data_IF_758693654993
#
_entry.id   IF_758693654993
#
_cell.length_a   1.000
_cell.length_b   1.000
_cell.length_c   1.000
_cell.angle_alpha   90.00
_cell.angle_beta   90.00
_cell.angle_gamma   90.00
#
_symmetry.space_group_name_H-M   'P 1'
#
loop_
_entity.id
_entity.type
_entity.pdbx_description
1 polymer ?
#
# COMPACT_ATOMS: atom_id res chain seq x y z
N UNK A 1 -2.08 12.83 -22.68
CA UNK A 1 -0.75 11.88 -22.50
C UNK A 1 -1.22 11.33 -21.35
N UNK A 2 -1.06 9.52 -21.13
CA UNK A 2 -1.42 8.91 -19.90
C UNK A 2 -1.06 9.18 -18.83
N UNK A 3 -0.06 10.03 -18.85
CA UNK A 3 1.10 10.97 -17.59
C UNK A 3 0.02 12.35 -17.05
N UNK A 4 -1.13 12.99 -18.45
CA UNK A 4 -1.60 14.44 -17.83
C UNK A 4 -2.44 14.26 -16.80
N UNK A 5 -2.80 13.32 -16.25
CA UNK A 5 -4.21 12.97 -15.23
C UNK A 5 -2.87 12.20 -14.00
N UNK A 6 -2.69 12.91 -12.62
CA UNK A 6 -2.58 12.18 -11.41
C UNK A 6 -2.83 10.43 -11.40
N UNK A 7 -1.64 9.81 -10.73
CA UNK A 7 -2.80 8.29 -10.61
C UNK A 7 -2.42 7.76 -9.76
N UNK A 8 -3.24 6.84 -8.74
CA UNK A 8 -3.18 6.39 -7.61
C UNK A 8 -2.68 4.86 -8.22
N UNK A 9 -1.53 4.54 -7.84
CA UNK A 9 -0.58 3.58 -7.91
C UNK A 9 -0.69 2.29 -6.56
N UNK A 10 -1.29 1.15 -6.59
CA UNK A 10 -0.99 -0.04 -5.79
C UNK A 10 0.10 -0.94 -5.88
N UNK A 11 0.61 -1.47 -5.08
CA UNK A 11 1.66 -2.66 -5.49
C UNK A 11 1.72 -3.59 -4.21
N UNK A 12 1.19 -4.84 -4.78
CA UNK A 12 1.14 -6.16 -3.79
C UNK A 12 2.76 -7.09 -3.64
N UNK A 13 3.49 -6.94 -2.73
CA UNK A 13 4.22 -7.76 -2.36
C UNK A 13 3.68 -9.02 -1.80
N UNK A 14 3.96 -10.25 -2.83
CA UNK A 14 3.74 -11.46 -1.94
C UNK A 14 4.58 -12.13 -1.35
N UNK A 15 4.74 -13.85 -1.02
CA UNK A 15 5.54 -14.43 -0.32
C UNK A 15 6.78 -14.65 -0.77
N UNK A 16 6.78 -14.44 -1.93
CA UNK A 16 7.96 -14.66 -2.86
C UNK A 16 8.68 -13.29 -3.52
N UNK A 17 8.32 -12.73 -2.79
CA UNK A 17 8.74 -10.97 -3.70
C UNK A 17 8.64 -10.71 -4.91
N UNK A 18 7.77 -11.37 -5.00
CA UNK A 18 6.66 -10.85 -6.72
C UNK A 18 5.91 -9.76 -6.55
N UNK A 19 6.11 -8.64 -7.21
CA UNK A 19 5.24 -7.44 -7.27
C UNK A 19 3.97 -7.32 -8.56
N UNK A 20 2.70 -7.41 -7.88
CA UNK A 20 1.64 -6.96 -8.96
C UNK A 20 1.17 -5.93 -8.56
N UNK A 21 0.84 -4.59 -9.79
CA UNK A 21 0.50 -3.60 -9.91
C UNK A 21 -0.80 -3.03 -10.75
N UNK A 22 -1.51 -2.47 -10.16
CA UNK A 22 -2.06 -1.95 -10.60
C UNK A 22 -2.63 -0.16 -10.86
N UNK A 23 -3.32 0.62 -11.67
CA UNK A 23 -3.13 1.66 -12.02
C UNK A 23 -4.72 2.49 -11.85
N UNK A 24 -4.70 3.28 -11.08
CA UNK A 24 -6.06 4.14 -10.86
C UNK A 24 -6.34 5.52 -10.86
N UNK A 25 -7.57 5.79 -10.73
CA UNK A 25 -7.86 7.05 -10.54
C UNK A 25 -7.96 7.67 -9.16
N UNK A 26 -7.80 8.61 -9.20
CA UNK A 26 -7.54 9.14 -7.47
C UNK A 26 -9.37 8.80 -6.60
N UNK A 27 -8.93 7.80 -5.31
CA UNK A 27 -9.97 7.26 -4.98
C UNK A 27 -10.25 5.74 -5.61
N UNK A 28 -9.60 5.93 -6.30
CA UNK A 28 -9.82 4.46 -6.79
C UNK A 28 -8.86 3.34 -7.42
N UNK A 29 -8.61 2.59 -6.96
CA UNK A 29 -7.17 1.74 -7.94
C UNK A 29 -8.16 0.32 -7.59
N UNK A 30 -7.76 -0.61 -8.55
CA UNK A 30 -8.63 -2.31 -8.87
C UNK A 30 -7.47 -2.87 -9.24
N UNK A 31 -7.66 -4.35 -9.41
CA UNK A 31 -7.14 -5.17 -10.28
C UNK A 31 -8.27 -5.60 -10.81
N UNK A 32 -9.02 -5.05 -11.50
CA UNK A 32 -10.14 -5.30 -12.25
C UNK A 32 -9.43 -4.95 -13.92
N UNK A 33 -9.64 -6.21 -14.53
CA UNK A 33 -9.38 -6.19 -15.60
C UNK A 33 -7.80 -6.14 -15.85
N UNK A 34 -7.15 -6.83 -14.83
CA UNK A 34 -5.86 -7.52 -14.92
C UNK A 34 -5.97 -8.86 -13.56
N UNK A 35 -6.92 -9.42 -13.92
CA UNK A 35 -7.20 -10.96 -13.11
C UNK A 35 -6.16 -11.87 -13.34
N UNK A 36 -6.23 -11.58 -14.67
CA UNK A 36 -5.06 -12.54 -15.61
C UNK A 36 -3.81 -12.53 -15.27
N UNK A 37 -3.11 -11.48 -14.12
CA UNK A 37 -1.98 -11.09 -13.63
C UNK A 37 -1.77 -11.84 -12.10
N UNK A 38 -2.89 -12.27 -11.68
CA UNK A 38 -3.42 -12.64 -10.37
C UNK A 38 -2.75 -13.80 -9.90
N UNK A 39 -2.77 -14.90 -10.87
CA UNK A 39 -2.72 -16.33 -10.46
C UNK A 39 -1.46 -16.62 -10.18
N UNK A 40 -1.18 -17.40 -8.86
CA UNK A 40 0.17 -17.73 -8.44
C UNK A 40 0.79 -16.77 -7.08
N UNK A 41 -0.01 -15.99 -6.88
CA UNK A 41 0.29 -15.19 -5.62
C UNK A 41 0.38 -15.73 -4.58
N UNK A 42 1.53 -15.61 -3.64
CA UNK A 42 1.87 -16.48 -2.89
C UNK A 42 1.29 -15.64 -1.37
N UNK A 43 0.74 -16.34 -0.31
CA UNK A 43 0.57 -15.68 0.55
C UNK A 43 1.34 -16.08 1.94
N UNK A 44 1.58 -15.54 3.20
CA UNK A 44 1.10 -14.17 3.24
C UNK A 44 1.46 -13.64 2.57
N UNK A 45 1.13 -12.33 1.97
CA UNK A 45 1.38 -11.14 1.28
C UNK A 45 2.17 -9.96 2.00
N UNK A 46 3.46 -9.73 2.19
CA UNK A 46 4.29 -8.91 2.72
C UNK A 46 4.00 -7.54 2.48
N UNK A 47 3.79 -7.29 1.70
CA UNK A 47 3.39 -5.55 1.96
C UNK A 47 2.07 -5.10 0.73
N UNK A 48 1.47 -4.43 0.80
CA UNK A 48 0.52 -3.88 0.35
C UNK A 48 0.73 -1.90 -0.10
N UNK A 49 1.47 -1.72 -1.10
CA UNK A 49 1.51 -0.33 -1.17
C UNK A 49 0.28 0.57 -1.72
N UNK A 50 0.43 1.82 -1.31
CA UNK A 50 -0.50 2.59 -2.29
C UNK A 50 -0.11 4.05 -2.41
N UNK A 51 -0.48 5.17 -3.45
CA UNK A 51 0.04 6.09 -3.23
C UNK A 51 -1.09 7.43 -3.75
N UNK A 52 -1.31 8.36 -2.89
CA UNK A 52 -1.97 9.16 -2.50
C UNK A 52 -1.10 10.67 -3.08
N UNK A 53 -1.54 10.86 -4.83
CA UNK A 53 -0.86 11.90 -6.09
C UNK A 53 -1.46 12.85 -5.59
N UNK A 54 -1.79 13.41 -4.23
CA UNK A 54 -2.25 14.45 -4.13
C UNK A 54 -1.99 14.62 -2.45
N UNK A 55 -1.15 14.75 -1.82
CA UNK A 55 -1.10 15.47 -0.49
C UNK A 55 -0.61 14.52 0.59
N UNK A 56 -0.91 14.37 1.90
CA UNK A 56 -0.74 13.55 3.17
C UNK A 56 -0.86 12.11 2.91
N UNK A 57 0.22 11.01 3.32
CA UNK A 57 -0.36 10.05 3.68
C UNK A 57 -1.26 9.82 4.78
N UNK A 58 -2.05 9.09 4.11
CA UNK A 58 -3.65 8.97 4.99
C UNK A 58 -3.78 7.69 4.64
N UNK A 59 -4.75 6.56 5.31
CA UNK A 59 -5.47 5.57 4.71
C UNK A 59 -7.24 6.20 4.70
N UNK A 60 -7.57 6.08 3.51
CA UNK A 60 -9.47 6.38 3.44
C UNK A 60 -9.91 5.21 3.45
N UNK A 61 -11.16 5.46 3.77
CA UNK A 61 -12.63 4.31 4.00
C UNK A 61 -11.87 3.36 3.35
N UNK A 62 -11.74 3.84 1.72
CA UNK A 62 -12.06 2.55 1.07
C UNK A 62 -10.42 1.47 0.73
N UNK A 63 -9.35 2.47 1.67
CA UNK A 63 -8.29 1.80 1.98
C UNK A 63 -8.43 0.78 2.68
N UNK A 64 -8.79 1.17 4.33
CA UNK A 64 -9.39 0.74 5.29
C UNK A 64 -9.91 -0.70 5.08
N UNK A 65 -11.36 -0.66 4.19
CA UNK A 65 -11.96 -1.85 3.84
C UNK A 65 -11.52 -2.58 2.91
N UNK A 66 -10.44 -2.38 2.24
CA UNK A 66 -9.36 -3.46 1.49
C UNK A 66 -8.85 -4.00 2.27
N UNK A 67 -7.38 -3.20 3.62
CA UNK A 67 -6.97 -4.22 4.32
C UNK A 67 -7.73 -4.91 5.26
N UNK A 68 -9.18 -4.37 5.56
CA UNK A 68 -9.84 -5.11 6.44
C UNK A 68 -10.45 -6.81 5.86
N UNK A 69 -10.31 -6.73 4.69
CA UNK A 69 -10.61 -8.02 3.98
C UNK A 69 -9.35 -9.47 3.69
N UNK A 70 -8.01 -8.53 3.82
CA UNK A 70 -6.97 -9.10 3.79
C UNK A 70 -6.21 -9.02 4.81
N UNK A 71 -6.24 -8.16 6.27
CA UNK A 71 -5.64 -8.05 7.20
C UNK A 71 -4.66 -9.20 7.73
N UNK A 72 -5.66 -10.57 7.70
CA UNK A 72 -4.86 -12.38 8.28
C UNK A 72 -4.14 -12.64 7.13
N UNK A 73 -3.81 -12.47 6.08
CA UNK A 73 -2.83 -12.72 5.02
C UNK A 73 -1.91 -11.59 4.58
N UNK A 74 -1.79 -10.54 5.53
CA UNK A 74 -1.19 -8.95 5.16
C UNK A 74 -0.41 -8.89 6.13
N UNK A 75 0.97 -8.85 6.05
CA UNK A 75 2.18 -8.31 6.96
C UNK A 75 1.80 -6.85 7.35
N UNK A 76 1.69 -6.30 6.28
CA UNK A 76 1.67 -4.76 6.37
C UNK A 76 1.12 -3.64 5.20
N UNK A 77 0.88 -2.69 5.48
CA UNK A 77 -0.67 -2.12 4.19
C UNK A 77 1.18 -1.04 5.14
N UNK A 78 1.10 -0.14 3.75
CA UNK A 78 2.01 1.30 3.51
C UNK A 78 1.15 2.00 2.33
N UNK A 79 0.75 3.48 3.14
CA UNK A 79 0.40 4.75 1.78
C UNK A 79 1.36 5.65 1.72
N UNK A 80 2.30 5.92 0.78
CA UNK A 80 2.75 6.93 0.30
C UNK A 80 2.24 8.34 -0.12
N UNK A 81 2.32 9.76 0.19
CA UNK A 81 2.11 10.74 0.35
C UNK A 81 3.13 11.26 -0.17
N UNK A 82 3.02 12.65 0.13
CA UNK A 82 3.73 13.93 -0.71
C UNK A 82 4.76 14.18 0.93
N UNK A 83 6.03 13.58 0.99
CA UNK A 83 6.82 12.97 1.68
C UNK A 83 6.81 12.65 3.06
N UNK A 84 5.71 11.58 2.53
CA UNK A 84 4.72 11.25 3.97
C UNK A 84 4.64 9.80 4.08
N UNK A 85 4.81 9.08 4.79
CA UNK A 85 4.71 7.69 4.77
C UNK A 85 3.34 6.74 6.01
N UNK A 86 2.50 6.11 5.64
CA UNK A 86 1.47 5.61 6.55
C UNK A 86 1.47 4.62 6.75
N UNK A 87 1.76 3.62 7.44
CA UNK A 87 1.82 2.14 7.57
C UNK A 87 0.89 1.20 8.74
N UNK A 88 0.27 0.15 8.18
CA UNK A 88 -0.39 -0.49 9.33
C UNK A 88 0.68 -1.68 9.17
N UNK A 89 1.16 -2.13 10.34
CA UNK A 89 0.99 -3.07 10.46
C UNK A 89 0.60 -4.06 11.41
N UNK A 90 0.49 -5.66 10.73
CA UNK A 90 -0.31 -6.80 11.43
C UNK A 90 0.89 -7.82 12.23
N UNK A 91 0.54 -8.07 13.80
CA UNK A 91 0.98 -8.81 14.36
C UNK A 91 0.53 -9.44 15.15
N UNK A 92 1.10 -10.68 15.39
CA UNK A 92 0.46 -11.58 16.41
C UNK A 92 1.10 -11.79 16.97
N UNK A 93 0.58 -11.85 18.84
CA UNK A 93 1.31 -11.72 19.87
C UNK A 93 1.84 -13.24 20.27
N UNK A 94 2.23 -13.34 21.61
CA UNK A 94 2.83 -14.33 22.02
C UNK A 94 1.79 -15.45 22.30
N UNK A 95 0.84 -14.95 22.47
CA UNK A 95 -0.58 -15.84 22.86
C UNK A 95 -1.60 -16.40 21.79
N UNK A 96 -1.22 -15.40 20.66
CA UNK A 96 -2.28 -15.99 19.62
C UNK A 96 -2.88 -14.73 19.16
N UNK A 97 -3.04 -13.58 19.90
CA UNK A 97 -3.67 -12.54 19.63
C UNK A 97 -3.14 -11.69 18.50
N UNK A 98 -3.89 -11.24 17.58
CA UNK A 98 -4.08 -10.11 16.21
C UNK A 98 -3.95 -8.59 16.87
N UNK A 99 -2.90 -8.15 16.48
CA UNK A 99 -3.15 -6.79 16.82
C UNK A 99 -2.33 -6.01 15.59
N UNK A 100 -2.84 -4.51 15.78
CA UNK A 100 -2.33 -3.99 14.58
C UNK A 100 -1.38 -2.49 15.19
N UNK A 101 0.09 -2.36 14.79
CA UNK A 101 0.13 -1.05 14.97
C UNK A 101 0.78 -0.49 14.29
N UNK A 102 0.87 0.71 14.20
CA UNK A 102 0.56 1.93 13.04
C UNK A 102 1.93 2.75 13.80
N UNK A 103 2.65 3.18 12.27
CA UNK A 103 3.91 4.21 12.14
C UNK A 103 3.18 5.29 11.05
N UNK A 104 3.93 6.50 11.35
CA UNK A 104 3.78 7.72 10.52
C UNK A 104 5.25 8.23 10.21
N UNK A 105 5.86 8.55 8.96
CA UNK A 105 6.76 8.66 8.98
C UNK A 105 7.01 10.57 7.70
N UNK A 106 7.78 10.97 8.36
CA UNK A 106 7.69 12.28 7.54
C UNK A 106 9.22 12.44 7.08
N UNK A 107 9.50 12.59 5.83
CA UNK A 107 10.51 13.01 5.41
C UNK A 107 11.60 14.18 5.56
N UNK A 108 12.00 15.26 6.17
CA UNK A 108 12.64 16.05 6.11
C UNK A 108 13.48 16.37 4.86
N UNK A 109 13.19 17.23 4.17
CA UNK A 109 13.64 17.85 2.88
C UNK A 109 14.91 18.64 3.43
N UNK A 110 16.16 18.31 3.91
CA UNK A 110 17.22 18.78 4.25
C UNK A 110 17.86 20.26 3.14
N UNK A 111 17.23 20.30 1.78
CA UNK A 111 17.32 20.90 0.66
C UNK A 111 19.14 20.76 0.03
N UNK A 112 19.63 19.62 0.08
CA UNK A 112 20.13 19.21 -0.17
C UNK A 112 19.72 18.72 -1.70
N UNK A 113 20.05 19.40 -2.70
CA UNK A 113 19.75 19.03 -3.84
C UNK A 113 21.08 18.66 -4.80
N UNK A 114 20.99 16.88 -4.61
CA UNK A 114 22.43 16.69 -5.28
C UNK A 114 22.15 17.11 -6.59
N UNK A 115 23.19 17.77 -6.66
CA UNK A 115 24.15 18.26 -8.37
C UNK A 115 24.77 17.42 -9.06
#
# INVERSE_FOLDING_TARGET
TAFDIAREVQVIIDANDKLFISVGSPGFVSFEGQEDQLPGMKLPLKEWIHTHPFGSAYFSETDLRTIGMWERYLEKATVLGDKEEMTIFFRVGPDGEHFQEYSQFNWIDDGSEEE
#
